data_IF_739731518136
#
_entry.id   IF_739731518136
#
_cell.length_a   1.000
_cell.length_b   1.000
_cell.length_c   1.000
_cell.angle_alpha   90.00
_cell.angle_beta   90.00
_cell.angle_gamma   90.00
#
_symmetry.space_group_name_H-M   'P 1'
#
loop_
_entity.id
_entity.type
_entity.pdbx_description
1 polymer ?
#
# COMPACT_ATOMS: atom_id res chain seq x y z
N UNK A 1 32.52 31.85 27.74
CA UNK A 1 33.42 30.35 27.35
C UNK A 1 32.96 29.88 25.86
N UNK A 2 33.84 30.64 25.07
CA UNK A 2 33.77 30.10 23.55
C UNK A 2 33.26 28.53 23.01
N UNK A 3 31.95 29.09 22.83
CA UNK A 3 30.83 27.26 22.25
C UNK A 3 31.79 27.11 21.05
N UNK A 4 32.51 26.26 21.10
CA UNK A 4 33.71 25.30 19.84
C UNK A 4 32.64 24.18 19.58
N UNK A 5 32.11 24.40 19.09
CA UNK A 5 31.20 23.42 18.00
C UNK A 5 32.10 22.35 17.32
N UNK A 6 32.28 20.80 18.07
CA UNK A 6 33.84 19.45 17.23
C UNK A 6 33.13 19.62 15.92
N UNK A 7 34.00 19.62 15.51
CA UNK A 7 34.17 19.40 13.84
C UNK A 7 33.76 17.89 13.75
N UNK A 8 33.05 17.65 14.33
CA UNK A 8 32.58 15.93 14.13
C UNK A 8 31.56 16.22 15.10
N UNK A 9 30.53 17.15 15.65
CA UNK A 9 29.45 17.27 15.64
C UNK A 9 28.51 17.94 14.82
N UNK A 10 27.97 17.85 13.75
CA UNK A 10 27.47 18.82 12.99
C UNK A 10 25.70 18.31 13.50
N UNK A 11 25.24 19.42 14.20
CA UNK A 11 23.82 19.11 13.83
C UNK A 11 23.17 19.36 12.54
N UNK A 12 24.00 19.72 12.01
CA UNK A 12 22.84 19.89 10.52
C UNK A 12 22.49 18.98 9.67
N UNK A 13 21.08 18.59 9.92
CA UNK A 13 20.20 17.19 9.13
C UNK A 13 20.91 16.99 7.85
N UNK A 14 21.91 17.76 6.82
CA UNK A 14 22.33 17.72 5.58
C UNK A 14 23.51 16.85 5.60
N UNK A 15 23.67 15.87 4.53
CA UNK A 15 25.30 15.65 4.73
C UNK A 15 25.80 15.99 4.40
N UNK A 16 27.44 15.45 4.51
CA UNK A 16 28.76 15.97 4.61
C UNK A 16 29.18 15.57 2.96
N UNK A 17 30.02 16.50 2.21
CA UNK A 17 30.72 16.11 0.87
C UNK A 17 31.37 14.90 0.84
N UNK A 18 32.21 14.69 2.40
CA UNK A 18 32.61 13.88 2.90
C UNK A 18 31.98 12.14 2.80
N UNK A 19 30.81 12.41 3.51
CA UNK A 19 30.13 11.37 3.63
C UNK A 19 28.88 10.83 2.59
N UNK A 20 29.19 12.04 1.83
CA UNK A 20 28.33 11.28 0.08
C UNK A 20 29.32 10.71 -0.59
N UNK A 21 30.44 10.79 -0.40
CA UNK A 21 31.35 10.30 -1.32
C UNK A 21 31.25 8.62 -1.13
N UNK A 22 31.67 8.41 0.37
CA UNK A 22 31.43 7.69 1.22
C UNK A 22 30.47 6.18 0.56
N UNK A 23 29.69 6.75 0.01
CA UNK A 23 28.15 6.40 -0.11
C UNK A 23 27.83 5.90 -1.78
N UNK A 24 28.51 6.78 -2.33
CA UNK A 24 28.77 6.35 -3.98
C UNK A 24 28.59 5.01 -4.43
N UNK A 25 29.21 4.01 -4.08
CA UNK A 25 29.46 2.84 -4.37
C UNK A 25 28.20 1.70 -3.98
N UNK A 26 27.91 2.38 -3.32
CA UNK A 26 26.67 1.06 -2.54
C UNK A 26 24.87 1.68 -2.96
N UNK A 27 24.93 2.83 -3.43
CA UNK A 27 24.14 4.16 -3.77
C UNK A 27 23.13 2.78 -5.21
N UNK A 28 24.36 2.55 -6.15
CA UNK A 28 23.94 1.78 -7.37
C UNK A 28 23.25 0.15 -7.20
N UNK A 29 24.49 -0.24 -6.19
CA UNK A 29 24.03 -1.88 -5.72
C UNK A 29 22.68 -2.17 -4.95
N UNK A 30 22.39 -1.48 -3.81
CA UNK A 30 21.34 -1.05 -3.12
C UNK A 30 20.21 -1.04 -3.43
N UNK A 31 20.21 0.38 -5.23
CA UNK A 31 18.90 0.71 -6.03
C UNK A 31 18.70 -0.66 -6.56
N UNK A 32 19.40 -1.19 -7.01
CA UNK A 32 18.82 -2.26 -8.10
C UNK A 32 17.92 -3.59 -7.06
N UNK A 33 19.10 -3.70 -5.94
CA UNK A 33 18.38 -4.71 -4.97
C UNK A 33 16.87 -4.40 -4.69
N UNK A 34 16.57 -3.29 -4.56
CA UNK A 34 15.51 -2.54 -3.93
C UNK A 34 14.55 -2.44 -5.15
N UNK A 35 14.97 -2.50 -6.17
CA UNK A 35 14.14 -2.49 -7.72
C UNK A 35 13.61 -4.22 -7.74
N UNK A 36 14.53 -4.62 -7.74
CA UNK A 36 14.29 -5.97 -7.93
C UNK A 36 13.49 -6.55 -6.58
N UNK A 37 13.14 -6.35 -5.61
CA UNK A 37 12.70 -6.44 -4.37
C UNK A 37 10.99 -5.62 -4.78
N UNK A 38 10.80 -4.67 -5.19
CA UNK A 38 9.63 -4.33 -5.59
C UNK A 38 8.70 -4.51 -6.87
N UNK A 39 9.87 -5.12 -7.49
CA UNK A 39 9.41 -5.47 -9.09
C UNK A 39 9.24 -6.89 -8.77
N UNK A 40 9.76 -7.70 -7.79
CA UNK A 40 9.20 -9.05 -7.32
C UNK A 40 7.96 -8.73 -6.30
N UNK A 41 7.96 -7.76 -6.04
CA UNK A 41 6.19 -7.93 -4.59
C UNK A 41 5.54 -7.50 -5.60
N UNK A 42 5.37 -6.68 -6.70
CA UNK A 42 4.78 -5.88 -7.55
C UNK A 42 4.16 -6.62 -8.71
N UNK A 43 5.01 -8.02 -9.15
CA UNK A 43 4.85 -8.77 -9.88
C UNK A 43 4.08 -10.20 -9.13
N UNK A 44 4.07 -10.37 -7.70
CA UNK A 44 3.26 -11.37 -7.03
C UNK A 44 1.94 -10.55 -6.90
N UNK A 45 1.78 -9.69 -6.47
CA UNK A 45 0.07 -8.63 -6.28
C UNK A 45 -0.24 -8.46 -7.74
N UNK A 46 0.39 -8.37 -8.58
CA UNK A 46 -0.73 -8.05 -10.04
C UNK A 46 -0.83 -9.30 -10.37
N UNK A 47 0.12 -10.25 -10.30
CA UNK A 47 -0.27 -11.63 -10.70
C UNK A 47 -1.46 -12.23 -10.17
N UNK A 48 -1.69 -11.78 -8.57
CA UNK A 48 -2.37 -12.55 -7.72
C UNK A 48 -3.84 -11.92 -8.05
N UNK A 49 -4.07 -10.75 -8.74
CA UNK A 49 -5.35 -10.21 -9.34
C UNK A 49 -5.78 -10.73 -10.88
N UNK A 50 -4.53 -10.55 -11.32
CA UNK A 50 -5.19 -11.65 -12.96
C UNK A 50 -5.81 -13.27 -12.94
N UNK A 51 -4.92 -13.48 -11.88
CA UNK A 51 -4.51 -15.48 -11.44
C UNK A 51 -6.32 -15.69 -10.55
N UNK A 52 -7.18 -14.61 -10.14
CA UNK A 52 -8.40 -14.83 -9.85
C UNK A 52 -8.68 -14.15 -11.29
N UNK A 53 -9.47 -15.67 -11.86
CA UNK A 53 -10.52 -15.46 -12.90
C UNK A 53 -11.54 -15.36 -11.94
N UNK A 54 -12.37 -14.58 -12.22
CA UNK A 54 -13.98 -14.47 -11.88
C UNK A 54 -14.93 -15.57 -12.23
N UNK A 55 -15.03 -16.39 -11.25
CA UNK A 55 -15.83 -17.55 -11.91
C UNK A 55 -16.77 -17.30 -12.66
N UNK A 56 -17.21 -18.23 -13.79
CA UNK A 56 -18.57 -18.67 -14.60
C UNK A 56 -19.79 -18.21 -13.75
N UNK A 57 -20.05 -17.53 -12.97
CA UNK A 57 -21.87 -17.66 -12.39
C UNK A 57 -23.10 -17.83 -13.31
N UNK A 58 -22.94 -17.83 -14.27
CA UNK A 58 -23.48 -18.32 -15.36
C UNK A 58 -24.74 -19.07 -15.50
N UNK A 59 -24.08 -19.99 -14.61
CA UNK A 59 -24.99 -20.87 -14.46
C UNK A 59 -25.83 -21.06 -13.50
N UNK A 60 -25.56 -20.08 -11.97
CA UNK A 60 -26.33 -19.73 -10.73
C UNK A 60 -27.15 -19.25 -11.05
N UNK A 61 -28.59 -19.30 -10.71
CA UNK A 61 -29.55 -18.58 -11.09
C UNK A 61 -29.61 -16.99 -9.68
N UNK A 62 -29.69 -15.94 -10.23
CA UNK A 62 -29.68 -14.89 -9.15
C UNK A 62 -30.71 -15.37 -8.15
N UNK A 63 -31.06 -14.71 -7.24
CA UNK A 63 -31.79 -14.60 -6.15
C UNK A 63 -32.72 -12.95 -6.32
N UNK A 64 -34.13 -13.21 -6.46
CA UNK A 64 -34.94 -12.06 -6.79
C UNK A 64 -34.74 -10.77 -5.76
N UNK A 65 -35.11 -9.86 -6.62
CA UNK A 65 -34.46 -8.48 -5.95
C UNK A 65 -35.38 -8.28 -5.14
N UNK A 66 -34.51 -8.00 -3.26
CA UNK A 66 -35.14 -7.71 -2.45
C UNK A 66 -36.86 -6.42 -2.72
N UNK A 67 -37.95 -7.29 -2.89
CA UNK A 67 -39.10 -6.87 -2.59
C UNK A 67 -39.40 -5.68 -1.31
N UNK A 68 -39.02 -4.36 -1.16
CA UNK A 68 -39.58 -3.22 -0.72
C UNK A 68 -40.36 -3.54 0.71
N UNK A 69 -41.12 -4.73 0.20
CA UNK A 69 -42.30 -5.08 0.76
C UNK A 69 -42.29 -5.17 2.28
N UNK A 70 -41.40 -5.75 2.95
CA UNK A 70 -41.05 -6.32 4.42
C UNK A 70 -40.65 -4.91 5.43
N UNK A 71 -40.48 -3.16 4.63
CA UNK A 71 -39.82 -2.02 5.45
C UNK A 71 -41.81 -1.67 5.16
N UNK A 72 -42.78 -1.88 4.61
CA UNK A 72 -43.94 -1.30 4.60
C UNK A 72 -44.90 -1.89 5.51
N UNK A 73 -44.71 -3.50 5.93
CA UNK A 73 -45.58 -4.05 6.73
C UNK A 73 -45.59 -4.03 8.47
N UNK A 74 -44.08 -2.68 8.84
CA UNK A 74 -44.18 -2.69 10.16
C UNK A 74 -44.67 -1.24 10.36
N UNK A 75 -44.90 -0.60 9.83
CA UNK A 75 -45.42 0.76 9.56
C UNK A 75 -46.84 0.44 10.32
N UNK A 76 -47.56 -0.54 9.39
CA UNK A 76 -48.59 -0.48 9.38
C UNK A 76 -49.51 -1.20 11.03
N UNK A 77 -48.69 -2.15 11.53
CA UNK A 77 -49.23 -3.09 12.87
C UNK A 77 -48.96 -2.14 13.36
N UNK A 78 -49.37 -0.84 14.20
CA UNK A 78 -49.31 0.01 15.14
C UNK A 78 -50.54 0.63 15.28
N UNK A 79 -51.44 0.40 14.56
CA UNK A 79 -53.02 0.92 14.76
C UNK A 79 -54.02 0.21 15.04
N UNK A 80 -53.97 -0.82 15.99
CA UNK A 80 -55.08 -1.69 16.41
C UNK A 80 -54.82 -2.00 17.75
#
# INVERSE_FOLDING_TARGET
MFNQQSKYQNPKLYFTPAMQRARKPFAVRNAITGMLLLGFCGAVFSYSIVAVKQDDLSDVPMPPPPSSTNSEKNLTNDKN
#
